data_IF_568936204309
#
_entry.id   IF_568936204309
#
_cell.length_a   1.000
_cell.length_b   1.000
_cell.length_c   1.000
_cell.angle_alpha   90.00
_cell.angle_beta   90.00
_cell.angle_gamma   90.00
#
_symmetry.space_group_name_H-M   'P 1'
#
loop_
_entity.id
_entity.type
_entity.pdbx_description
1 polymer ?
#
# COMPACT_ATOMS: atom_id res chain seq x y z
N UNK A 1 -16.35 -48.95 -73.26
CA UNK A 1 -15.40 -49.53 -73.20
C UNK A 1 -14.38 -49.69 -72.11
N UNK A 2 -14.34 -49.88 -71.06
CA UNK A 2 -14.40 -51.36 -70.57
C UNK A 2 -12.57 -51.91 -70.54
N UNK A 3 -12.30 -51.60 -68.93
CA UNK A 3 -11.23 -52.16 -68.38
C UNK A 3 -10.18 -52.53 -69.24
N UNK A 4 -8.61 -52.24 -68.50
CA UNK A 4 -7.43 -52.70 -68.19
C UNK A 4 -6.10 -52.16 -67.92
N UNK A 5 -5.07 -52.22 -66.47
CA UNK A 5 -4.99 -53.69 -66.05
C UNK A 5 -4.05 -53.33 -64.97
N UNK A 6 -3.89 -53.50 -63.59
CA UNK A 6 -3.19 -53.92 -62.84
C UNK A 6 -2.30 -52.83 -62.84
N UNK A 7 -1.16 -52.44 -61.75
CA UNK A 7 0.57 -52.77 -61.19
C UNK A 7 0.39 -52.53 -59.64
N UNK A 8 1.05 -53.37 -58.59
CA UNK A 8 1.09 -53.48 -57.45
C UNK A 8 2.54 -53.02 -56.60
N UNK A 9 2.96 -53.06 -55.62
CA UNK A 9 2.95 -52.22 -54.27
C UNK A 9 4.04 -51.74 -54.22
N UNK A 10 4.04 -50.97 -53.39
CA UNK A 10 5.31 -50.33 -52.51
C UNK A 10 4.63 -50.22 -50.66
N UNK A 11 5.41 -51.33 -49.96
CA UNK A 11 6.56 -51.25 -49.38
C UNK A 11 6.66 -49.64 -48.61
N UNK A 12 5.80 -49.81 -47.19
CA UNK A 12 6.05 -50.21 -46.43
C UNK A 12 7.01 -49.49 -45.06
N UNK A 13 6.47 -48.94 -44.67
CA UNK A 13 7.55 -47.93 -43.16
C UNK A 13 6.04 -47.48 -42.17
N UNK A 14 5.14 -47.46 -41.95
CA UNK A 14 4.02 -46.52 -41.46
C UNK A 14 3.73 -47.46 -39.97
N UNK A 15 4.13 -48.46 -39.58
CA UNK A 15 3.37 -49.15 -38.52
C UNK A 15 4.13 -49.04 -36.88
N UNK A 16 5.23 -48.20 -36.99
CA UNK A 16 6.42 -48.64 -35.76
C UNK A 16 7.07 -47.11 -35.15
N UNK A 17 6.20 -46.19 -35.64
CA UNK A 17 6.37 -44.87 -35.26
C UNK A 17 4.99 -44.49 -34.39
N UNK A 18 4.30 -45.14 -33.72
CA UNK A 18 3.26 -45.04 -32.88
C UNK A 18 3.16 -45.60 -31.58
N UNK A 19 4.39 -45.71 -31.01
CA UNK A 19 4.45 -46.84 -30.36
C UNK A 19 5.41 -46.09 -29.38
N UNK A 20 5.81 -45.25 -29.54
CA UNK A 20 6.75 -44.52 -28.55
C UNK A 20 6.07 -43.49 -27.88
N UNK A 21 4.84 -42.64 -28.11
CA UNK A 21 3.91 -41.71 -27.50
C UNK A 21 3.51 -42.06 -26.16
N UNK A 22 4.13 -43.12 -25.00
CA UNK A 22 3.30 -44.03 -23.97
C UNK A 22 4.39 -43.56 -22.88
N UNK A 23 4.20 -42.92 -22.07
CA UNK A 23 4.37 -41.90 -21.31
C UNK A 23 5.38 -40.71 -21.19
N UNK A 24 4.34 -39.50 -21.94
CA UNK A 24 4.70 -38.00 -21.56
C UNK A 24 3.90 -38.37 -20.44
N UNK A 25 4.18 -38.28 -19.21
CA UNK A 25 3.68 -37.76 -18.04
C UNK A 25 3.13 -36.21 -18.19
N UNK A 26 1.85 -36.46 -17.80
CA UNK A 26 1.51 -35.04 -17.60
C UNK A 26 2.57 -33.81 -17.20
N UNK A 27 2.81 -32.65 -18.23
CA UNK A 27 4.02 -31.97 -17.59
C UNK A 27 3.44 -31.97 -16.25
N UNK A 28 4.44 -30.98 -15.34
CA UNK A 28 4.09 -30.77 -13.96
C UNK A 28 3.14 -29.37 -13.76
N UNK A 29 1.87 -29.38 -13.37
CA UNK A 29 1.29 -28.02 -13.67
C UNK A 29 2.25 -26.68 -12.95
N UNK A 30 2.52 -25.81 -13.75
CA UNK A 30 3.02 -24.85 -13.19
C UNK A 30 2.94 -24.27 -11.91
N UNK A 31 3.95 -24.90 -10.71
CA UNK A 31 3.86 -24.51 -8.96
C UNK A 31 2.84 -22.77 -9.18
N UNK A 32 1.98 -22.50 -8.53
CA UNK A 32 1.62 -20.97 -8.71
C UNK A 32 2.42 -20.46 -7.67
N UNK A 33 3.32 -19.71 -8.18
CA UNK A 33 3.59 -18.73 -6.71
C UNK A 33 2.84 -18.92 -5.95
N UNK A 34 3.30 -19.24 -4.15
CA UNK A 34 2.55 -19.49 -3.15
C UNK A 34 2.56 -18.19 -2.55
N UNK A 35 1.45 -17.27 -2.68
CA UNK A 35 1.07 -16.20 -1.67
C UNK A 35 1.36 -16.55 -0.16
N UNK A 36 2.61 -15.48 0.50
CA UNK A 36 2.58 -15.58 1.65
C UNK A 36 2.62 -14.46 2.33
N UNK A 37 2.63 -14.82 3.78
CA UNK A 37 2.88 -12.93 5.23
C UNK A 37 3.68 -13.56 5.93
N UNK A 38 4.81 -13.02 5.94
CA UNK A 38 5.88 -13.33 7.37
C UNK A 38 5.85 -12.45 7.60
N UNK A 39 6.26 -12.32 9.50
CA UNK A 39 6.42 -11.47 10.29
C UNK A 39 7.84 -11.13 9.73
N UNK A 40 8.24 -9.64 9.83
CA UNK A 40 9.52 -9.15 9.39
C UNK A 40 9.67 -8.06 10.64
N UNK A 41 11.00 -8.34 11.26
CA UNK A 41 11.84 -7.42 12.05
C UNK A 41 11.44 -6.00 12.21
N UNK A 42 11.38 -4.94 12.86
CA UNK A 42 11.26 -3.25 12.18
C UNK A 42 11.63 -2.80 13.40
N UNK A 43 13.12 -2.47 12.96
CA UNK A 43 14.14 -1.64 13.95
C UNK A 43 13.71 0.07 13.03
N UNK A 44 12.96 0.95 13.91
CA UNK A 44 13.18 2.42 13.53
C UNK A 44 13.88 2.68 14.79
N UNK A 45 14.87 3.71 14.08
CA UNK A 45 15.55 4.64 14.98
C UNK A 45 14.70 6.08 15.30
N UNK A 46 14.56 5.97 15.84
CA UNK A 46 13.62 7.65 16.16
C UNK A 46 14.59 8.69 15.80
N UNK A 47 14.54 10.01 14.88
CA UNK A 47 14.90 10.72 14.16
C UNK A 47 15.05 12.15 15.03
N UNK A 48 16.28 12.45 15.68
CA UNK A 48 16.50 13.74 16.22
C UNK A 48 16.37 15.00 15.54
N UNK A 49 15.37 15.55 15.68
CA UNK A 49 15.75 17.38 14.66
C UNK A 49 14.64 17.91 14.39
N UNK A 50 14.14 19.08 13.83
CA UNK A 50 13.12 19.91 13.38
C UNK A 50 12.95 19.08 12.37
N UNK A 51 11.34 18.98 11.93
CA UNK A 51 10.78 18.62 10.79
C UNK A 51 10.24 17.37 10.23
N UNK A 52 10.27 16.17 11.65
CA UNK A 52 10.14 14.53 11.08
C UNK A 52 8.82 14.89 10.72
N UNK A 53 7.58 15.58 10.88
CA UNK A 53 6.38 15.34 10.73
C UNK A 53 6.35 16.28 9.32
N UNK A 54 6.89 16.90 9.06
CA UNK A 54 6.82 17.30 7.23
C UNK A 54 7.58 16.11 6.45
N UNK A 55 8.62 15.72 6.97
CA UNK A 55 9.59 14.64 6.11
C UNK A 55 8.60 13.74 5.97
N UNK A 56 7.80 13.02 7.06
CA UNK A 56 7.00 12.00 7.19
C UNK A 56 5.97 12.38 6.01
N UNK A 57 5.23 13.51 6.47
CA UNK A 57 4.32 14.04 5.04
C UNK A 57 4.69 13.44 3.82
N UNK A 58 5.64 14.07 3.64
CA UNK A 58 6.26 14.19 1.95
C UNK A 58 6.29 12.41 1.68
N UNK A 59 6.51 11.72 2.39
CA UNK A 59 7.11 9.91 2.22
C UNK A 59 5.98 9.56 2.15
N UNK A 60 4.64 9.59 2.66
CA UNK A 60 3.67 9.28 2.62
C UNK A 60 3.15 10.11 1.36
N UNK A 61 3.02 10.88 0.80
CA UNK A 61 2.40 11.66 -0.56
C UNK A 61 3.44 10.39 -1.30
N UNK A 62 4.60 10.30 -1.28
CA UNK A 62 5.61 9.88 -2.48
C UNK A 62 4.84 8.29 -2.25
N UNK A 63 4.72 7.70 -1.28
CA UNK A 63 4.67 6.62 -1.47
C UNK A 63 2.90 5.90 -2.09
N UNK A 64 2.04 6.75 -1.63
CA UNK A 64 0.55 7.07 -2.07
C UNK A 64 0.86 7.60 -3.82
N UNK A 65 1.59 8.21 -4.21
CA UNK A 65 2.16 8.32 -5.72
C UNK A 65 2.82 7.23 -6.34
N UNK A 66 3.81 6.75 -5.81
CA UNK A 66 3.90 5.83 -6.58
C UNK A 66 3.87 4.48 -6.38
N UNK A 67 2.98 4.20 -5.70
CA UNK A 67 3.06 2.64 -5.19
C UNK A 67 1.33 1.84 -5.93
N UNK A 68 2.03 1.11 -6.62
CA UNK A 68 1.21 0.68 -7.72
C UNK A 68 -0.16 -0.36 -7.22
N UNK A 69 -0.96 -0.30 -5.54
CA UNK A 69 -1.98 -1.19 -5.09
C UNK A 69 -2.83 0.00 -4.55
N UNK A 70 -2.66 1.33 -5.10
CA UNK A 70 -3.44 2.20 -4.62
C UNK A 70 -4.18 3.11 -5.24
N UNK A 71 -5.78 3.61 -4.87
CA UNK A 71 -6.60 4.14 -5.56
C UNK A 71 -7.07 5.99 -5.17
N UNK A 72 -5.48 6.50 -4.71
CA UNK A 72 -5.91 7.75 -4.14
C UNK A 72 -6.06 8.93 -5.52
N UNK A 73 -5.91 9.78 -5.56
CA UNK A 73 -6.50 11.10 -6.16
C UNK A 73 -5.67 11.86 -5.73
N UNK A 74 -5.70 12.53 -4.53
CA UNK A 74 -4.85 13.44 -3.70
C UNK A 74 -3.67 13.78 -3.84
N UNK A 75 -2.86 12.28 -3.75
CA UNK A 75 -1.00 12.42 -3.98
C UNK A 75 -0.83 13.40 -4.74
N UNK A 76 -0.98 13.17 -6.26
CA UNK A 76 -0.70 13.72 -7.26
C UNK A 76 -0.93 15.16 -7.12
N UNK A 77 -2.10 16.30 -6.68
CA UNK A 77 -2.30 17.44 -7.01
C UNK A 77 -1.54 17.78 -5.78
N UNK A 78 -1.29 17.20 -4.83
CA UNK A 78 -0.70 17.33 -3.86
C UNK A 78 0.81 17.51 -3.54
N UNK A 79 1.72 16.77 -4.53
CA UNK A 79 2.73 16.52 -5.04
C UNK A 79 3.26 17.26 -5.98
N UNK A 80 2.29 18.77 -6.81
CA UNK A 80 2.82 19.12 -7.85
C UNK A 80 2.60 20.69 -7.66
N UNK A 81 1.48 20.71 -6.76
CA UNK A 81 0.41 22.03 -6.62
C UNK A 81 0.58 23.12 -5.32
N UNK A 82 1.24 21.98 -4.29
CA UNK A 82 0.94 22.43 -2.72
C UNK A 82 2.27 22.37 -2.31
N UNK A 83 2.83 23.38 -1.59
CA UNK A 83 3.88 23.62 -0.90
C UNK A 83 4.04 23.05 0.80
N UNK A 84 5.06 22.68 1.16
CA UNK A 84 4.83 22.21 2.81
C UNK A 84 5.36 23.05 3.37
N UNK A 85 3.97 23.27 4.80
CA UNK A 85 4.14 24.58 5.78
C UNK A 85 4.39 23.79 6.83
N UNK A 86 3.83 24.53 7.75
CA UNK A 86 3.84 24.12 9.35
C UNK A 86 2.83 22.81 10.06
N UNK A 87 3.32 22.04 10.76
CA UNK A 87 2.61 20.54 11.38
C UNK A 87 1.80 21.21 12.98
N UNK A 88 0.77 20.84 12.79
CA UNK A 88 -0.30 20.97 14.27
C UNK A 88 -0.46 20.05 15.00
N UNK A 89 -0.26 19.93 16.09
CA UNK A 89 -0.08 18.72 17.33
C UNK A 89 -1.80 18.66 17.95
N UNK A 90 -2.02 17.79 18.24
CA UNK A 90 -3.54 18.11 19.25
C UNK A 90 -2.75 17.89 20.60
N UNK A 91 -3.59 18.72 21.54
CA UNK A 91 -2.91 18.55 22.49
C UNK A 91 -2.61 17.64 23.49
N UNK A 92 -3.45 16.45 23.27
CA UNK A 92 -3.32 15.06 23.71
C UNK A 92 -2.15 14.11 22.69
N UNK A 93 -1.36 15.00 21.90
CA UNK A 93 -0.42 14.06 21.06
C UNK A 93 -1.15 13.15 20.40
N UNK A 94 -1.73 12.84 20.25
CA UNK A 94 -2.42 11.51 19.12
C UNK A 94 -2.52 12.03 17.76
N UNK A 95 -3.12 13.47 17.28
CA UNK A 95 -3.25 13.26 16.04
C UNK A 95 -1.82 14.74 15.58
N UNK A 96 -1.72 14.53 14.59
CA UNK A 96 -1.21 15.34 13.77
C UNK A 96 -2.17 16.00 12.39
N UNK A 97 -1.72 17.52 12.07
CA UNK A 97 -1.70 18.02 11.24
C UNK A 97 -0.62 18.22 10.31
N UNK A 98 -0.14 18.05 9.27
CA UNK A 98 1.15 18.45 8.15
C UNK A 98 0.10 19.29 7.34
N UNK A 99 0.10 20.99 7.28
CA UNK A 99 -0.46 21.69 6.55
C UNK A 99 0.56 21.84 5.46
N UNK A 100 -0.29 22.00 4.11
CA UNK A 100 0.28 22.23 2.39
C UNK A 100 -0.40 23.58 2.02
N UNK A 101 0.40 24.66 1.19
CA UNK A 101 -0.73 25.37 0.98
C UNK A 101 -0.05 25.74 -0.96
N UNK A 102 -1.27 25.91 -1.59
CA UNK A 102 -1.23 26.45 -2.97
C UNK A 102 -0.49 27.60 -3.18
N UNK A 103 0.29 28.39 -3.24
CA UNK A 103 0.52 30.06 -3.43
C UNK A 103 -0.39 30.89 -4.36
N UNK A 104 -0.93 30.48 -5.58
CA UNK A 104 -1.91 31.03 -6.26
C UNK A 104 -2.91 31.08 -6.07
N UNK A 105 -3.40 29.80 -5.24
CA UNK A 105 -5.27 29.61 -5.11
C UNK A 105 -5.31 29.95 -3.74
N UNK A 106 -5.00 29.93 -2.95
CA UNK A 106 -5.10 30.82 -1.65
C UNK A 106 -5.83 29.12 -0.63
N UNK A 107 -5.64 27.83 -1.15
CA UNK A 107 -5.91 26.30 -1.03
C UNK A 107 -4.79 25.65 0.01
N UNK A 108 -5.35 25.03 0.50
CA UNK A 108 -4.95 23.98 1.87
C UNK A 108 -4.93 22.70 1.32
N UNK A 109 -4.25 21.72 1.29
CA UNK A 109 -3.36 20.96 1.60
C UNK A 109 -2.99 20.17 2.94
N UNK A 110 -4.00 19.09 3.29
CA UNK A 110 -3.53 18.41 4.73
C UNK A 110 -3.23 16.93 4.41
N UNK A 111 -1.65 16.65 5.61
CA UNK A 111 -1.71 15.53 5.94
C UNK A 111 -2.50 15.10 6.87
N UNK A 112 -3.19 14.50 7.72
CA UNK A 112 -3.74 14.25 9.16
C UNK A 112 -3.08 13.10 9.46
N UNK A 113 -2.55 12.73 10.48
CA UNK A 113 -2.43 11.81 10.90
C UNK A 113 -2.94 11.50 12.41
N UNK A 114 -3.39 10.13 12.44
CA UNK A 114 -4.67 9.83 13.91
C UNK A 114 -3.38 8.62 14.54
N UNK A 115 -3.24 8.49 15.28
CA UNK A 115 -2.47 7.06 16.89
C UNK A 115 -3.01 7.60 18.24
N UNK A 116 -4.05 6.05 18.05
CA UNK A 116 -4.91 6.29 19.05
C UNK A 116 -3.48 5.31 20.29
N UNK A 117 -4.14 5.54 21.61
CA UNK A 117 -3.29 4.72 22.70
C UNK A 117 -2.94 3.45 22.05
N UNK A 118 -2.11 2.54 22.65
CA UNK A 118 -1.87 1.26 22.23
C UNK A 118 -2.08 1.19 20.94
N UNK A 119 -1.87 1.95 19.61
CA UNK A 119 -1.62 1.93 18.36
C UNK A 119 -0.50 0.61 18.38
N UNK A 120 -0.48 -0.07 17.82
CA UNK A 120 0.66 -1.12 17.20
C UNK A 120 1.64 -1.20 15.66
N UNK A 121 2.48 -0.64 15.34
CA UNK A 121 2.80 -1.19 13.92
C UNK A 121 3.71 -2.14 13.66
N UNK A 122 3.36 -3.30 12.62
CA UNK A 122 3.77 -4.45 12.40
C UNK A 122 4.71 -4.42 10.98
N UNK A 123 5.50 -4.84 10.45
CA UNK A 123 6.08 -5.19 9.40
C UNK A 123 5.68 -6.64 9.04
N UNK A 124 5.69 -6.80 8.02
CA UNK A 124 5.55 -8.14 7.33
C UNK A 124 6.30 -8.43 6.05
N UNK A 125 7.23 -9.11 5.00
CA UNK A 125 7.70 -9.70 4.09
C UNK A 125 5.57 -10.61 3.67
N UNK A 126 6.25 -10.20 2.64
CA UNK A 126 5.05 -10.18 1.42
C UNK A 126 5.20 -11.04 0.39
N UNK A 127 4.85 -11.96 -0.36
CA UNK A 127 5.28 -12.98 -1.64
C UNK A 127 3.85 -12.40 -2.35
N UNK A 128 3.43 -12.03 -3.40
CA UNK A 128 2.11 -11.40 -3.92
C UNK A 128 2.51 -11.59 -5.69
N UNK A 129 1.54 -13.08 -6.28
CA UNK A 129 2.02 -13.32 -7.26
C UNK A 129 3.40 -13.73 -7.78
N UNK A 130 4.33 -14.12 -6.77
CA UNK A 130 5.58 -14.61 -6.85
C UNK A 130 6.37 -13.20 -7.27
N UNK A 131 5.81 -12.30 -6.99
CA UNK A 131 6.52 -11.22 -6.71
C UNK A 131 6.60 -10.84 -5.14
N UNK A 132 7.93 -10.04 -4.17
CA UNK A 132 7.85 -9.95 -2.80
C UNK A 132 7.73 -8.43 -2.88
N UNK A 133 7.71 -8.28 -1.40
CA UNK A 133 7.05 -6.69 -1.46
C UNK A 133 6.93 -7.01 0.11
N UNK A 134 6.80 -5.76 0.53
CA UNK A 134 6.62 -5.58 2.18
C UNK A 134 5.16 -4.95 2.83
N UNK A 135 4.69 -5.09 3.68
CA UNK A 135 3.42 -4.68 4.36
C UNK A 135 3.97 -3.97 5.35
N UNK A 136 3.22 -2.88 5.97
CA UNK A 136 3.17 -2.32 7.22
C UNK A 136 2.15 -2.39 7.78
N UNK A 137 1.61 -2.80 8.69
CA UNK A 137 0.23 -3.10 9.47
C UNK A 137 -0.03 -1.79 10.77
N UNK A 138 -0.48 -0.95 10.77
CA UNK A 138 -1.00 0.11 11.42
C UNK A 138 -2.07 -0.07 12.15
N UNK A 139 -2.22 -0.70 13.39
CA UNK A 139 -3.43 -1.21 14.16
C UNK A 139 -3.94 0.38 14.95
N UNK A 140 -5.02 0.83 14.95
CA UNK A 140 -5.91 1.76 15.65
C UNK A 140 -5.17 3.58 15.13
N UNK A 141 -4.62 3.19 13.92
CA UNK A 141 -4.09 4.33 13.28
C UNK A 141 -4.89 4.67 11.70
N UNK A 142 -4.67 6.15 11.81
CA UNK A 142 -5.25 6.46 10.46
C UNK A 142 -4.47 7.63 9.65
N UNK A 143 -4.47 7.47 8.51
CA UNK A 143 -3.90 8.83 7.48
C UNK A 143 -4.74 9.08 6.44
N UNK A 144 -4.87 10.12 6.62
CA UNK A 144 -5.69 11.01 5.57
C UNK A 144 -4.67 11.88 4.70
N UNK A 145 -4.83 12.15 3.44
CA UNK A 145 -4.80 13.11 2.56
C UNK A 145 -6.23 14.14 2.11
N UNK A 146 -5.83 15.23 2.12
CA UNK A 146 -7.25 16.39 2.03
C UNK A 146 -6.32 17.51 1.19
N UNK A 147 -7.08 17.49 0.10
CA UNK A 147 -6.78 18.81 -1.09
C UNK A 147 -7.60 19.80 -1.08
N UNK A 148 -7.63 20.70 -1.40
CA UNK A 148 -8.70 21.65 -1.60
C UNK A 148 -9.35 22.47 -0.22
N UNK A 149 -9.03 22.30 0.23
CA UNK A 149 -9.26 22.91 1.90
C UNK A 149 -9.24 24.49 1.69
N UNK A 150 -10.25 24.96 2.02
CA UNK A 150 -10.40 26.77 2.24
C UNK A 150 -9.42 27.36 3.42
N UNK A 151 -9.53 26.32 4.54
CA UNK A 151 -8.48 27.04 5.55
C UNK A 151 -8.32 25.63 6.26
N UNK A 152 -6.91 25.87 7.12
CA UNK A 152 -6.66 24.70 7.85
C UNK A 152 -7.03 24.36 9.19
N UNK A 153 -7.98 22.99 9.40
CA UNK A 153 -9.02 23.07 10.77
C UNK A 153 -8.11 23.11 12.12
N UNK A 154 -8.58 23.85 12.85
CA UNK A 154 -8.97 24.03 14.26
C UNK A 154 -9.38 22.78 15.20
N UNK A 155 -8.28 23.23 16.00
CA UNK A 155 -8.33 21.85 17.67
C UNK A 155 -10.54 22.12 17.76
N UNK A 156 -10.78 21.32 17.74
CA UNK A 156 -12.71 21.12 18.42
C UNK A 156 -12.55 20.66 19.75
N UNK A 157 -12.06 20.80 20.47
CA UNK A 157 -12.03 20.11 22.01
C UNK A 157 -11.54 18.25 21.74
N UNK A 158 -12.54 17.98 21.01
CA UNK A 158 -11.94 16.42 20.95
C UNK A 158 -11.84 15.99 19.46
N UNK A 159 -11.32 16.86 18.76
CA UNK A 159 -10.30 16.30 17.40
C UNK A 159 -10.60 17.47 16.68
N UNK A 160 -10.24 17.32 15.46
CA UNK A 160 -10.05 18.27 14.60
C UNK A 160 -10.88 19.11 13.76
N UNK A 161 -11.61 20.03 14.21
CA UNK A 161 -12.40 20.98 13.30
C UNK A 161 -12.53 21.22 12.13
N UNK A 162 -12.93 20.39 10.63
CA UNK A 162 -12.54 21.31 9.87
C UNK A 162 -14.08 22.01 9.28
N UNK A 163 -13.22 23.12 8.17
CA UNK A 163 -14.10 24.25 7.67
C UNK A 163 -15.69 23.36 7.06
N UNK A 164 -16.63 23.91 7.93
CA UNK A 164 -18.05 23.14 7.29
C UNK A 164 -18.21 24.14 5.70
N UNK A 165 -17.99 24.92 5.00
CA UNK A 165 -17.93 25.48 3.42
C UNK A 165 -16.84 24.81 2.68
N UNK A 166 -15.91 25.25 2.78
CA UNK A 166 -14.73 24.17 2.12
C UNK A 166 -14.11 23.32 2.39
N UNK A 167 -14.30 22.06 3.25
CA UNK A 167 -13.81 21.11 4.20
C UNK A 167 -12.30 20.46 3.11
N UNK A 168 -12.30 20.42 1.63
CA UNK A 168 -11.68 20.08 1.31
C UNK A 168 -12.05 18.75 0.66
N UNK A 169 -11.16 17.60 -0.34
CA UNK A 169 -11.90 16.39 -0.52
C UNK A 169 -10.55 15.13 0.50
N UNK A 170 -11.20 14.40 0.81
CA UNK A 170 -10.83 13.48 1.73
C UNK A 170 -10.00 12.07 1.22
N UNK A 171 -9.24 12.05 1.54
CA UNK A 171 -8.89 10.28 1.08
C UNK A 171 -8.32 9.66 2.19
N UNK A 172 -8.90 8.72 2.52
CA UNK A 172 -8.04 7.97 3.83
C UNK A 172 -7.87 6.55 3.85
N UNK A 173 -6.79 6.17 4.54
CA UNK A 173 -6.28 4.74 4.73
C UNK A 173 -7.33 4.37 6.16
N UNK A 174 -7.81 2.90 6.03
CA UNK A 174 -8.63 2.78 7.47
C UNK A 174 -10.11 3.13 6.84
N UNK A 175 -10.60 3.33 5.90
CA UNK A 175 -12.33 3.53 5.48
C UNK A 175 -12.36 1.60 4.84
N UNK A 176 -12.52 0.55 5.64
CA UNK A 176 -12.85 -0.69 5.19
C UNK A 176 -14.03 -0.81 4.74
N UNK A 177 -14.34 -0.04 3.36
CA UNK A 177 -15.16 -0.50 2.48
C UNK A 177 -14.59 0.15 1.18
N UNK A 178 -13.29 -0.29 0.68
CA UNK A 178 -13.20 -0.74 -0.25
C UNK A 178 -12.36 0.67 -1.26
N UNK A 179 -12.32 1.82 -0.98
CA UNK A 179 -11.89 2.82 -1.26
C UNK A 179 -9.98 2.84 -1.88
N UNK A 180 -9.44 2.75 -0.95
CA UNK A 180 -8.27 3.07 -0.51
C UNK A 180 -7.21 2.30 -1.68
N UNK A 181 -7.36 0.56 -1.64
CA UNK A 181 -7.02 -0.07 -2.16
C UNK A 181 -7.47 -0.46 -3.99
N UNK A 182 -6.79 -0.50 -5.19
CA UNK A 182 -7.52 -1.21 -6.43
C UNK A 182 -8.21 -2.55 -6.34
N UNK A 183 -9.38 -2.54 -7.11
CA UNK A 183 -10.16 -3.73 -6.74
C UNK A 183 -9.26 -5.18 -7.16
N UNK A 184 -8.02 -5.39 -7.87
CA UNK A 184 -7.40 -6.21 -8.17
C UNK A 184 -6.43 -6.82 -7.33
N UNK A 185 -6.13 -5.70 -6.19
CA UNK A 185 -5.04 -5.63 -5.67
C UNK A 185 -4.59 -6.73 -5.04
N UNK A 186 -5.99 -7.49 -4.20
CA UNK A 186 -6.14 -8.33 -3.35
C UNK A 186 -5.37 -8.09 -2.19
N UNK A 187 -5.29 -6.97 -1.67
CA UNK A 187 -5.03 -5.97 -0.07
C UNK A 187 -5.96 -5.53 0.21
N UNK A 188 -6.11 -5.22 1.37
CA UNK A 188 -5.45 -5.81 2.72
C UNK A 188 -5.87 -7.28 2.66
N UNK A 189 -7.37 -8.31 2.00
CA UNK A 189 -7.56 -9.48 2.05
C UNK A 189 -6.47 -10.70 1.92
N UNK A 190 -4.85 -10.21 1.63
CA UNK A 190 -3.71 -11.24 1.51
C UNK A 190 -2.69 -11.36 3.37
N UNK A 191 -3.47 -10.08 3.97
CA UNK A 191 -3.02 -10.27 5.14
C UNK A 191 -3.78 -11.08 6.19
N UNK A 192 -4.51 -11.64 5.79
CA UNK A 192 -5.45 -13.21 6.70
C UNK A 192 -5.37 -12.24 8.15
N UNK A 193 -5.19 -13.00 9.14
CA UNK A 193 -5.58 -13.13 10.49
C UNK A 193 -3.77 -11.77 10.80
N UNK A 194 -3.46 -11.32 9.97
CA UNK A 194 -2.26 -9.83 10.59
C UNK A 194 -2.86 -8.40 10.72
N UNK A 195 -4.16 -8.58 9.58
CA UNK A 195 -4.99 -7.29 9.59
C UNK A 195 -6.40 -7.25 9.68
N UNK A 196 -6.95 -6.30 10.17
CA UNK A 196 -8.59 -6.70 10.55
C UNK A 196 -9.20 -5.40 9.89
N UNK A 197 -10.62 -5.50 9.73
CA UNK A 197 -11.26 -4.15 9.07
C UNK A 197 -11.17 -2.85 9.99
N UNK A 198 -10.50 -1.85 9.52
CA UNK A 198 -10.13 -0.06 9.62
C UNK A 198 -8.85 -0.42 10.46
N UNK A 199 -8.29 -1.60 10.08
CA UNK A 199 -6.17 -1.44 9.99
C UNK A 199 -5.73 -0.82 9.06
N UNK A 200 -5.05 0.52 9.38
CA UNK A 200 -4.25 0.90 7.79
C UNK A 200 -2.96 0.20 7.52
N UNK A 201 -3.18 -0.16 5.99
CA UNK A 201 -2.01 -1.19 5.71
C UNK A 201 -1.53 -0.03 4.50
N UNK A 202 0.15 -0.50 4.75
CA UNK A 202 0.98 0.34 4.06
C UNK A 202 1.57 -0.96 3.30
N UNK A 203 1.35 -1.04 2.09
CA UNK A 203 2.50 -2.18 1.33
C UNK A 203 3.40 -1.44 -0.24
N UNK A 204 4.58 -1.76 -0.13
CA UNK A 204 5.53 -1.10 -1.04
C UNK A 204 6.59 -2.36 -1.30
N UNK A 205 7.11 -2.55 -2.49
CA UNK A 205 7.83 -3.32 -3.52
C UNK A 205 9.76 -2.78 -2.46
N UNK A 206 9.90 -1.54 -2.04
CA UNK A 206 11.34 -1.36 -1.41
C UNK A 206 10.87 -1.32 -0.07
N UNK A 207 11.57 -1.71 0.92
CA UNK A 207 11.60 -2.05 2.13
C UNK A 207 12.05 -0.25 3.00
N UNK A 208 13.52 0.33 1.91
CA UNK A 208 13.99 1.44 2.35
C UNK A 208 12.80 2.72 2.72
N UNK A 209 11.91 2.31 1.68
CA UNK A 209 10.64 3.43 1.50
C UNK A 209 9.97 3.14 2.48
N UNK A 210 9.71 2.20 3.13
CA UNK A 210 8.79 1.76 3.99
C UNK A 210 9.03 2.11 5.17
N UNK A 211 10.08 1.51 5.52
CA UNK A 211 11.31 1.44 6.85
C UNK A 211 11.09 3.54 7.13
N UNK A 212 10.96 4.26 6.41
CA UNK A 212 11.46 5.60 6.47
C UNK A 212 10.15 6.06 7.03
N UNK A 213 8.78 5.61 6.19
CA UNK A 213 7.68 5.69 7.27
C UNK A 213 7.41 5.53 8.28
N UNK A 214 7.55 3.83 8.46
CA UNK A 214 7.55 3.61 10.08
C UNK A 214 8.68 4.94 11.13
N UNK A 215 9.68 4.90 10.04
CA UNK A 215 11.06 6.00 11.01
C UNK A 215 10.03 6.86 11.73
N UNK A 216 9.36 7.62 10.19
CA UNK A 216 9.33 8.85 10.71
C UNK A 216 7.30 8.85 11.66
N UNK A 217 6.63 7.71 11.34
CA UNK A 217 5.66 7.16 12.42
C UNK A 217 6.31 7.30 13.91
N UNK A 218 7.22 6.38 14.35
CA UNK A 218 7.88 6.44 15.37
C UNK A 218 8.35 7.47 16.22
N UNK A 219 8.62 8.00 15.48
CA UNK A 219 9.56 9.53 15.92
C UNK A 219 8.29 10.71 16.08
N UNK A 220 7.29 10.69 15.19
CA UNK A 220 6.55 11.60 15.51
C UNK A 220 5.56 11.35 16.31
N UNK A 221 5.06 9.92 16.50
CA UNK A 221 4.13 9.43 18.02
C UNK A 221 4.98 8.19 18.35
N UNK A 222 5.65 9.09 19.84
CA UNK A 222 6.40 7.98 20.83
C UNK A 222 5.36 7.02 21.41
N UNK A 223 4.28 6.89 21.62
CA UNK A 223 3.40 5.93 22.30
C UNK A 223 3.28 5.11 21.17
N UNK A 224 3.44 5.31 19.74
CA UNK A 224 3.25 3.93 18.64
C UNK A 224 4.29 2.94 19.38
N UNK A 225 3.70 1.95 19.03
CA UNK A 225 4.50 0.06 19.58
C UNK A 225 5.06 -0.17 18.55
N UNK A 226 5.96 -0.51 18.85
CA UNK A 226 6.79 -1.44 17.65
C UNK A 226 7.08 -2.81 18.34
N UNK A 227 6.35 -3.92 17.75
CA UNK A 227 7.14 -5.14 18.49
C UNK A 227 8.60 -5.55 18.24
N UNK A 228 9.14 -6.18 18.88
CA UNK A 228 10.11 -6.65 18.67
C UNK A 228 10.07 -8.15 18.43
N UNK A 229 10.51 -9.17 17.29
CA UNK A 229 10.28 -10.30 17.22
C UNK A 229 11.99 -10.78 17.01
N UNK A 230 12.27 -11.58 17.59
CA UNK A 230 13.40 -12.57 18.05
C UNK A 230 13.25 -13.85 16.88
#
# INVERSE_FOLDING_TARGET
MSVKRLFRPLLGAAVVAALLAGCAGKPPEPVKPQDSVTPKALNVSRLGGYGAEQQLALSLISHYLGAPLYRMSNPLPMSRDYRVGGAIHSPNEQQVVVTMRNLDEKRWALVTLSVSPGAVMNAFDVVRNGQPGYALVLKHARICLVEGADQPPVWGGTGWAFSKTGPGHFECSGQTNGSLYQPYSGMPGLMGAYAESGDTVLYEESWPRLKEIATGLATVFPHLQVPRIY
#
